data_IF_414328671830
#
_entry.id   IF_414328671830
#
_cell.length_a   1.000
_cell.length_b   1.000
_cell.length_c   1.000
_cell.angle_alpha   90.00
_cell.angle_beta   90.00
_cell.angle_gamma   90.00
#
_symmetry.space_group_name_H-M   'P 1'
#
loop_
_entity.id
_entity.type
_entity.pdbx_description
1 polymer ?
#
# COMPACT_ATOMS: atom_id res chain seq x y z
N UNK A 1 -9.40 -13.14 -17.60
CA UNK A 1 -8.11 -12.77 -17.22
C UNK A 1 -8.51 -11.82 -16.08
N UNK A 2 -8.51 -11.92 -14.87
CA UNK A 2 -8.53 -10.96 -13.87
C UNK A 2 -7.90 -10.86 -12.55
N UNK A 3 -6.53 -10.41 -12.84
CA UNK A 3 -5.41 -9.84 -12.42
C UNK A 3 -5.68 -8.12 -11.88
N UNK A 4 -6.54 -7.44 -12.47
CA UNK A 4 -6.45 -6.04 -12.73
C UNK A 4 -7.56 -5.63 -11.43
N UNK A 5 -8.38 -5.95 -11.76
CA UNK A 5 -9.72 -5.84 -10.66
C UNK A 5 -9.49 -6.30 -9.41
N UNK A 6 -9.03 -7.50 -9.26
CA UNK A 6 -8.64 -7.92 -7.82
C UNK A 6 -7.72 -6.90 -7.41
N UNK A 7 -6.24 -6.75 -7.82
CA UNK A 7 -5.41 -5.86 -7.78
C UNK A 7 -6.17 -4.56 -7.12
N UNK A 8 -7.08 -3.55 -8.09
CA UNK A 8 -7.59 -2.32 -7.48
C UNK A 8 -8.73 -3.16 -6.26
N UNK A 9 -9.34 -4.07 -6.24
CA UNK A 9 -9.79 -4.09 -4.94
C UNK A 9 -8.92 -4.23 -3.65
N UNK A 10 -8.23 -5.00 -3.89
CA UNK A 10 -7.00 -5.47 -2.67
C UNK A 10 -5.90 -4.24 -2.21
N UNK A 11 -6.08 -3.24 -3.34
CA UNK A 11 -5.51 -1.55 -3.08
C UNK A 11 -6.60 -0.86 -2.32
N UNK A 12 -7.84 -1.15 -2.91
CA UNK A 12 -9.38 -0.37 -2.04
C UNK A 12 -8.83 -0.84 -1.04
N UNK A 13 -9.05 -2.16 -0.24
CA UNK A 13 -9.20 -2.77 0.69
C UNK A 13 -7.91 -2.33 1.82
N UNK A 14 -6.65 -2.15 1.07
CA UNK A 14 -5.79 -2.06 1.88
C UNK A 14 -5.68 -0.27 2.39
N UNK A 15 -6.31 0.52 1.41
CA UNK A 15 -6.03 2.16 1.89
C UNK A 15 -7.64 2.02 3.07
N UNK A 16 -8.72 0.82 2.96
CA UNK A 16 -9.77 1.53 4.04
C UNK A 16 -9.51 1.05 5.52
N UNK A 17 -8.27 -0.27 5.10
CA UNK A 17 -7.66 -1.18 6.44
C UNK A 17 -6.51 -0.22 7.26
N UNK A 18 -5.84 0.82 6.23
CA UNK A 18 -4.92 1.46 7.09
C UNK A 18 -5.38 3.04 6.80
N UNK A 19 -6.28 3.38 7.43
CA UNK A 19 -6.75 5.10 7.29
C UNK A 19 -5.13 6.27 7.70
N UNK A 20 -5.11 6.99 7.12
CA UNK A 20 -4.47 8.28 7.21
C UNK A 20 -4.23 9.19 8.96
N UNK A 21 -5.14 8.36 10.18
CA UNK A 21 -5.18 9.07 10.98
C UNK A 21 -4.38 7.79 12.04
N UNK A 22 -4.23 7.00 11.56
CA UNK A 22 -3.60 5.98 12.40
C UNK A 22 -1.75 6.74 13.17
N UNK A 23 -1.97 6.63 14.62
CA UNK A 23 -0.82 7.29 15.19
C UNK A 23 0.61 6.92 15.05
N UNK A 24 0.87 5.52 14.27
CA UNK A 24 1.93 5.04 14.27
C UNK A 24 2.83 4.85 12.51
N UNK A 25 1.51 4.69 11.70
CA UNK A 25 1.27 4.15 10.53
C UNK A 25 0.03 4.45 9.69
N UNK A 26 0.80 6.06 8.70
CA UNK A 26 -0.65 6.17 7.46
C UNK A 26 -0.22 5.87 6.14
N UNK A 27 -0.72 5.01 5.64
CA UNK A 27 -0.90 4.47 4.02
C UNK A 27 -1.38 6.46 3.18
N UNK A 28 -0.62 6.65 2.69
CA UNK A 28 -0.41 8.26 2.28
C UNK A 28 -1.20 7.90 0.84
N UNK A 29 -0.72 7.18 0.03
CA UNK A 29 -1.39 6.53 -1.17
C UNK A 29 -0.95 5.19 -1.60
N UNK A 30 -2.43 4.40 -1.81
CA UNK A 30 -2.11 2.78 -2.29
C UNK A 30 -2.61 2.82 -3.85
N UNK A 31 -1.76 2.06 -4.77
CA UNK A 31 -2.01 2.21 -6.29
C UNK A 31 -1.56 0.63 -6.74
N UNK A 32 -1.80 0.46 -7.33
CA UNK A 32 -1.76 -1.15 -7.89
C UNK A 32 -0.17 -1.52 -8.52
N UNK A 33 0.47 -0.41 -8.74
CA UNK A 33 1.58 -0.66 -9.51
C UNK A 33 2.70 0.03 -7.57
N UNK A 34 2.32 0.71 -7.01
CA UNK A 34 3.50 1.57 -5.94
C UNK A 34 2.13 1.87 -4.48
N UNK A 35 3.05 1.76 -3.52
CA UNK A 35 2.44 2.06 -2.29
C UNK A 35 3.29 2.99 -1.70
N UNK A 36 2.55 4.12 -0.97
CA UNK A 36 3.58 4.96 -0.26
C UNK A 36 2.68 5.28 1.35
N UNK A 37 3.61 4.76 2.39
CA UNK A 37 3.42 4.48 3.91
C UNK A 37 4.33 5.28 4.09
N UNK A 38 3.51 6.45 5.68
CA UNK A 38 4.24 6.86 5.96
C UNK A 38 4.29 6.34 8.04
N UNK A 39 5.43 6.09 8.62
CA UNK A 39 5.55 5.58 9.85
C UNK A 39 5.98 6.98 10.48
N UNK A 40 5.09 6.86 11.77
CA UNK A 40 5.53 8.33 13.08
C UNK A 40 5.91 7.28 13.84
N UNK A 41 7.48 7.72 14.51
CA UNK A 41 7.95 7.31 15.17
C UNK A 41 7.48 7.91 16.47
N UNK A 42 7.72 7.26 17.68
CA UNK A 42 7.49 8.01 19.32
C UNK A 42 8.46 8.97 18.98
N UNK A 43 9.47 9.03 18.49
CA UNK A 43 10.49 10.26 18.56
C UNK A 43 10.05 11.50 17.85
N UNK A 44 8.94 11.38 16.99
CA UNK A 44 7.85 12.54 16.01
C UNK A 44 8.59 12.63 14.71
N UNK A 45 9.85 11.74 14.50
CA UNK A 45 10.16 11.84 13.08
C UNK A 45 9.30 10.82 12.21
N UNK A 46 8.92 11.41 10.83
CA UNK A 46 7.89 10.64 9.77
C UNK A 46 9.39 9.75 8.82
N UNK A 47 9.20 8.67 8.88
CA UNK A 47 9.35 7.77 7.64
C UNK A 47 8.38 7.62 6.61
N UNK A 48 8.94 8.09 5.62
CA UNK A 48 7.77 7.68 4.01
C UNK A 48 8.77 6.95 3.56
N UNK A 49 7.99 5.58 3.50
CA UNK A 49 8.42 4.01 2.12
C UNK A 49 7.67 4.09 1.43
N UNK A 50 8.23 4.48 0.25
CA UNK A 50 7.79 4.03 -0.88
C UNK A 50 7.82 2.71 -1.27
N UNK A 51 7.42 1.36 -1.66
CA UNK A 51 7.45 0.49 -2.04
C UNK A 51 6.64 0.38 -3.55
N UNK A 52 7.11 -0.34 -4.38
CA UNK A 52 6.65 -1.12 -5.97
C UNK A 52 6.15 -2.18 -5.51
N UNK A 53 4.72 -2.29 -5.74
CA UNK A 53 4.18 -3.38 -6.37
C UNK A 53 4.50 -4.58 -7.03
N UNK A 54 5.25 -5.40 -7.17
CA UNK A 54 5.90 -5.97 -8.13
C UNK A 54 4.92 -7.39 -8.10
N UNK A 55 3.71 -7.44 -9.35
CA UNK A 55 3.44 -8.32 -9.11
C UNK A 55 4.00 -9.47 -10.30
N UNK A 56 4.57 -10.75 -9.42
CA UNK A 56 5.44 -11.93 -9.94
C UNK A 56 4.22 -13.05 -9.61
N UNK A 57 2.90 -12.55 -10.10
CA UNK A 57 2.35 -13.89 -10.57
C UNK A 57 1.56 -13.75 -12.18
N UNK A 58 2.50 -14.46 -13.05
CA UNK A 58 1.98 -15.38 -13.78
C UNK A 58 3.23 -15.81 -15.07
N UNK A 59 4.26 -16.68 -14.64
CA UNK A 59 4.79 -17.18 -15.64
C UNK A 59 4.51 -18.64 -15.73
N UNK A 60 3.24 -19.43 -15.17
CA UNK A 60 3.05 -20.13 -15.05
C UNK A 60 1.59 -20.26 -15.07
N UNK A 61 0.44 -20.48 -16.43
CA UNK A 61 -0.49 -20.96 -16.63
C UNK A 61 0.05 -21.70 -18.45
#
# INVERSE_FOLDING_TARGET
MACLQKLRQDVAMLESLFPKEHERFQVLSASVDEITVQFINPQNKPIVVTANVLVRLCILC
#
